data_IF_077116966693
#
_entry.id   IF_077116966693
#
_cell.length_a   1.000
_cell.length_b   1.000
_cell.length_c   1.000
_cell.angle_alpha   90.00
_cell.angle_beta   90.00
_cell.angle_gamma   90.00
#
_symmetry.space_group_name_H-M   'P 1'
#
loop_
_entity.id
_entity.type
_entity.pdbx_description
1 polymer ?
#
# COMPACT_ATOMS: atom_id res chain seq x y z
N UNK A 1 -4.47 27.14 2.92
CA UNK A 1 -2.96 26.56 2.11
C UNK A 1 -2.00 27.85 2.49
N UNK A 2 -1.31 27.77 3.87
CA UNK A 2 -0.12 28.18 3.80
C UNK A 2 0.88 28.15 2.90
N UNK A 3 1.10 27.73 1.84
CA UNK A 3 1.70 27.27 1.01
C UNK A 3 2.27 28.65 0.08
N UNK A 4 3.35 29.14 0.37
CA UNK A 4 3.66 30.66 -0.50
C UNK A 4 4.43 30.30 -2.13
N UNK A 5 3.37 29.66 -2.84
CA UNK A 5 3.53 28.96 -4.21
C UNK A 5 3.13 28.76 -5.06
N UNK A 6 3.10 29.46 -6.37
CA UNK A 6 2.48 29.76 -7.33
C UNK A 6 2.38 28.62 -8.59
N UNK A 7 1.83 28.49 -9.44
CA UNK A 7 2.54 27.97 -10.59
C UNK A 7 2.51 28.83 -11.44
N UNK A 8 3.51 28.59 -12.71
CA UNK A 8 3.28 29.96 -13.70
C UNK A 8 4.38 28.70 -14.77
N UNK A 9 3.28 28.78 -15.33
CA UNK A 9 3.30 28.03 -17.02
C UNK A 9 3.65 26.29 -16.04
N UNK A 10 4.98 26.00 -16.84
CA UNK A 10 5.61 24.49 -16.69
C UNK A 10 6.59 24.77 -15.29
N UNK A 11 6.64 26.23 -14.09
CA UNK A 11 7.38 25.88 -13.14
C UNK A 11 6.41 26.10 -11.87
N UNK A 12 6.16 25.52 -10.83
CA UNK A 12 6.34 26.19 -9.23
C UNK A 12 7.08 27.09 -8.73
N UNK A 13 7.01 27.92 -8.85
CA UNK A 13 7.68 29.25 -7.66
C UNK A 13 7.56 29.67 -6.67
N UNK A 14 8.25 30.38 -5.65
CA UNK A 14 7.76 30.41 -4.72
C UNK A 14 7.13 32.19 -4.60
N UNK A 15 5.82 32.28 -4.42
CA UNK A 15 4.64 33.52 -4.10
C UNK A 15 5.58 34.77 -3.26
N UNK A 16 5.84 34.20 -2.61
CA UNK A 16 6.22 34.84 -1.04
C UNK A 16 7.57 34.47 -0.25
N UNK A 17 8.50 35.86 0.13
CA UNK A 17 9.68 35.29 0.96
C UNK A 17 9.54 34.62 2.15
N UNK A 18 9.92 33.49 2.39
CA UNK A 18 9.87 32.80 3.14
C UNK A 18 10.99 32.32 4.07
N UNK A 19 10.89 32.15 5.40
CA UNK A 19 12.34 31.17 6.46
C UNK A 19 12.26 29.63 6.36
N UNK A 20 11.09 29.53 5.27
CA UNK A 20 10.92 27.30 5.81
C UNK A 20 11.92 27.34 4.43
N UNK A 21 12.74 26.47 5.08
CA UNK A 21 14.13 25.12 4.16
C UNK A 21 13.19 24.38 3.32
N UNK A 22 11.91 24.51 2.92
CA UNK A 22 11.47 22.72 2.54
C UNK A 22 9.57 23.52 1.81
N UNK A 23 9.33 23.06 0.75
CA UNK A 23 8.33 23.30 -0.21
C UNK A 23 7.97 22.06 -0.51
N UNK A 24 6.64 21.84 -0.34
CA UNK A 24 6.19 20.98 -1.08
C UNK A 24 5.02 20.57 -1.88
N UNK A 25 5.19 20.16 -3.47
CA UNK A 25 3.96 20.24 -4.30
C UNK A 25 3.60 18.99 -4.85
N UNK A 26 2.41 18.59 -5.29
CA UNK A 26 2.13 17.50 -5.45
C UNK A 26 2.02 17.47 -7.32
N UNK A 27 2.54 16.92 -7.79
CA UNK A 27 3.06 16.51 -8.97
C UNK A 27 2.11 15.01 -9.94
N UNK A 28 1.32 15.54 -10.77
CA UNK A 28 0.33 14.22 -11.74
C UNK A 28 1.01 13.47 -12.56
N UNK A 29 1.49 12.56 -12.77
CA UNK A 29 2.16 11.89 -13.86
C UNK A 29 1.26 11.87 -14.92
N UNK A 30 1.51 12.11 -16.23
CA UNK A 30 1.02 12.06 -17.64
C UNK A 30 0.43 10.71 -17.69
N UNK A 31 -0.59 10.44 -18.14
CA UNK A 31 -0.92 9.04 -18.70
C UNK A 31 -0.66 8.43 -19.87
N UNK A 32 0.49 9.50 -20.34
CA UNK A 32 0.91 8.85 -21.69
C UNK A 32 2.28 8.46 -21.42
N UNK A 33 3.25 7.88 -22.26
CA UNK A 33 4.94 7.67 -21.77
C UNK A 33 5.42 9.03 -22.59
N UNK A 34 5.85 9.97 -21.42
CA UNK A 34 6.58 11.22 -21.82
C UNK A 34 7.67 10.64 -21.72
N UNK A 35 8.68 9.68 -21.54
CA UNK A 35 10.03 9.56 -21.22
C UNK A 35 10.06 9.73 -19.42
N UNK A 36 11.88 9.68 -19.21
CA UNK A 36 11.90 10.44 -18.45
C UNK A 36 12.05 11.50 -17.83
N UNK A 37 10.70 12.11 -16.54
CA UNK A 37 11.16 13.04 -16.22
C UNK A 37 11.88 13.77 -15.41
N UNK A 38 12.52 15.00 -15.53
CA UNK A 38 13.46 15.83 -15.03
C UNK A 38 12.92 16.83 -14.03
N UNK A 39 12.87 16.64 -13.13
CA UNK A 39 12.70 18.12 -12.11
C UNK A 39 13.79 18.67 -11.62
N UNK A 40 13.78 19.94 -11.95
CA UNK A 40 14.79 20.78 -11.87
C UNK A 40 14.79 22.04 -10.50
N UNK A 41 15.28 21.90 -9.36
CA UNK A 41 14.86 23.07 -8.66
C UNK A 41 15.89 23.97 -7.82
N UNK A 42 16.16 25.33 -8.65
CA UNK A 42 16.70 26.38 -8.07
C UNK A 42 17.34 27.27 -7.18
N UNK A 43 17.76 27.40 -5.99
CA UNK A 43 17.25 28.74 -4.73
C UNK A 43 18.47 29.69 -4.91
N UNK A 44 17.88 30.41 -4.32
CA UNK A 44 18.44 31.61 -4.12
C UNK A 44 19.12 32.16 -2.68
N UNK A 45 19.96 31.72 -1.95
CA UNK A 45 20.77 32.10 -0.79
C UNK A 45 21.21 33.63 -0.59
N UNK A 46 20.12 34.69 -0.08
CA UNK A 46 20.73 35.88 -0.02
C UNK A 46 21.09 36.36 1.85
N UNK A 47 22.52 37.04 1.47
CA UNK A 47 23.16 37.24 2.73
C UNK A 47 22.43 38.07 3.80
N UNK A 48 21.57 38.76 3.13
CA UNK A 48 20.54 39.70 4.09
C UNK A 48 20.91 41.26 4.03
N UNK A 49 21.75 41.28 3.33
CA UNK A 49 22.25 42.60 3.09
C UNK A 49 21.50 43.69 1.88
N UNK A 50 21.75 44.85 2.08
CA UNK A 50 21.13 45.13 0.34
C UNK A 50 22.09 45.64 -0.69
N UNK A 51 23.16 45.27 -0.63
CA UNK A 51 24.33 44.55 -1.35
C UNK A 51 24.52 43.34 -2.38
N UNK A 52 24.88 43.50 -3.30
CA UNK A 52 24.29 42.33 -4.72
C UNK A 52 25.46 41.65 -4.51
N UNK A 53 26.72 41.35 -3.37
CA UNK A 53 27.25 40.34 -2.86
C UNK A 53 27.42 39.41 -2.25
N UNK A 54 27.66 38.19 -2.54
CA UNK A 54 27.19 37.24 -2.03
C UNK A 54 26.02 36.41 -1.70
N UNK A 55 25.55 36.51 -2.70
CA UNK A 55 24.60 35.71 -3.28
C UNK A 55 24.90 34.63 -4.12
N UNK A 56 24.28 33.35 -3.67
CA UNK A 56 24.88 31.94 -3.47
C UNK A 56 23.11 31.11 -4.94
N UNK A 57 23.39 30.60 -5.58
CA UNK A 57 22.40 29.90 -6.25
C UNK A 57 22.64 28.51 -5.86
N UNK A 58 21.84 28.07 -5.94
CA UNK A 58 21.84 26.20 -5.52
C UNK A 58 21.42 25.59 -6.45
N UNK A 59 21.52 25.18 -7.32
CA UNK A 59 20.34 24.28 -8.42
C UNK A 59 20.41 23.13 -8.24
N UNK A 60 19.64 22.04 -7.73
CA UNK A 60 18.89 20.56 -7.75
C UNK A 60 18.43 19.50 -8.70
N UNK A 61 18.88 18.98 -9.57
CA UNK A 61 17.97 18.24 -10.38
C UNK A 61 18.32 16.08 -9.95
N UNK A 62 16.95 16.59 -10.17
CA UNK A 62 16.36 14.70 -10.12
C UNK A 62 15.94 13.98 -10.99
N UNK A 63 16.32 13.43 -12.18
CA UNK A 63 15.77 12.71 -13.06
C UNK A 63 14.99 11.05 -12.23
N UNK A 64 13.98 11.33 -12.63
CA UNK A 64 12.86 10.47 -12.53
C UNK A 64 12.46 9.77 -13.77
N UNK A 65 13.29 8.44 -13.45
CA UNK A 65 13.28 8.00 -15.04
C UNK A 65 11.89 7.17 -15.47
N UNK A 66 11.83 7.00 -16.81
CA UNK A 66 10.53 6.49 -17.13
C UNK A 66 10.61 5.01 -16.82
N UNK A 67 10.03 4.77 -15.32
CA UNK A 67 9.73 3.67 -15.64
C UNK A 67 8.31 3.52 -15.92
N UNK A 68 8.28 2.62 -17.14
CA UNK A 68 7.11 1.70 -17.43
C UNK A 68 7.09 1.12 -16.09
N UNK A 69 5.76 1.05 -14.73
CA UNK A 69 5.76 0.20 -14.19
C UNK A 69 4.94 -0.84 -15.55
N UNK A 70 5.98 -1.21 -15.76
CA UNK A 70 5.59 -2.54 -16.20
C UNK A 70 5.89 -3.42 -14.63
N UNK A 71 4.51 -3.13 -13.75
CA UNK A 71 3.58 -4.00 -13.16
C UNK A 71 3.29 -5.04 -14.59
N UNK A 72 4.26 -5.34 -15.29
CA UNK A 72 4.04 -7.09 -15.27
C UNK A 72 3.86 -7.51 -14.06
N UNK A 73 2.85 -6.92 -13.14
CA UNK A 73 1.71 -7.16 -12.58
C UNK A 73 1.26 -8.27 -13.93
N UNK A 74 1.90 -9.92 -14.12
CA UNK A 74 0.86 -10.41 -14.37
C UNK A 74 -0.56 -9.95 -13.93
N UNK A 75 -1.68 -9.52 -14.95
CA UNK A 75 -2.74 -9.09 -14.35
C UNK A 75 -3.06 -10.31 -14.42
N UNK A 76 -2.62 -11.24 -13.54
CA UNK A 76 -3.59 -12.16 -12.64
C UNK A 76 -4.29 -11.92 -12.45
N UNK A 77 -5.48 -12.11 -13.20
CA UNK A 77 -6.98 -11.80 -13.68
C UNK A 77 -7.48 -11.57 -11.72
N UNK A 78 -7.11 -10.10 -11.30
CA UNK A 78 -7.17 -10.24 -10.21
C UNK A 78 -8.46 -10.29 -9.34
N UNK A 79 -9.04 -12.13 -9.63
CA UNK A 79 -9.98 -12.64 -9.13
C UNK A 79 -10.69 -12.19 -7.82
N UNK A 80 -9.80 -12.32 -6.95
CA UNK A 80 -9.75 -11.55 -5.43
C UNK A 80 -8.69 -10.71 -4.74
N UNK A 81 -9.34 -9.67 -3.97
CA UNK A 81 -8.38 -9.03 -2.87
C UNK A 81 -8.71 -9.81 -2.04
N UNK A 82 -7.70 -9.77 -1.06
CA UNK A 82 -7.06 -10.02 0.21
C UNK A 82 -6.82 -8.77 1.50
N UNK A 83 -7.24 -8.34 1.92
CA UNK A 83 -6.92 -7.42 2.78
C UNK A 83 -6.44 -8.14 4.21
N UNK A 84 -5.79 -7.14 5.09
CA UNK A 84 -5.34 -7.43 6.45
C UNK A 84 -6.28 -7.65 7.11
N UNK A 85 -5.93 -9.46 8.00
CA UNK A 85 -6.83 -9.71 9.08
C UNK A 85 -6.89 -8.62 10.26
N UNK A 86 -8.07 -8.04 10.88
CA UNK A 86 -8.31 -7.34 12.12
C UNK A 86 -8.63 -8.05 13.49
N UNK A 87 -8.66 -8.05 14.32
CA UNK A 87 -7.32 -7.78 14.95
C UNK A 87 -5.93 -8.63 14.62
N UNK A 88 -4.86 -8.15 14.44
CA UNK A 88 -3.59 -8.99 14.64
C UNK A 88 -2.68 -8.08 15.04
N UNK A 89 -1.58 -8.53 16.08
CA UNK A 89 -2.14 -9.83 16.85
C UNK A 89 -3.89 -9.96 17.48
N UNK A 90 -4.21 -11.04 17.31
CA UNK A 90 -5.77 -11.29 18.06
C UNK A 90 -6.06 -12.01 19.14
N UNK A 91 -7.12 -11.43 19.91
CA UNK A 91 -7.42 -12.28 21.28
C UNK A 91 -8.87 -12.02 21.25
N UNK A 92 -9.68 -13.02 21.26
CA UNK A 92 -9.39 -14.84 20.88
C UNK A 92 -9.86 -14.72 19.17
N UNK A 93 -10.71 -13.52 18.85
CA UNK A 93 -11.15 -13.61 17.74
C UNK A 93 -10.46 -12.69 16.65
N UNK A 94 -10.44 -13.14 15.18
CA UNK A 94 -9.52 -11.94 14.55
C UNK A 94 -10.66 -12.23 12.77
N UNK A 95 -10.86 -11.28 12.42
CA UNK A 95 -11.78 -11.47 10.97
C UNK A 95 -11.00 -11.37 10.09
N UNK A 96 -11.07 -12.26 8.81
CA UNK A 96 -10.44 -12.18 7.71
C UNK A 96 -11.19 -11.32 6.59
N UNK A 97 -10.96 -10.85 5.68
CA UNK A 97 -11.56 -9.54 4.54
C UNK A 97 -10.97 -9.84 3.34
N UNK A 98 -11.98 -10.08 2.73
CA UNK A 98 -11.35 -10.38 1.46
C UNK A 98 -12.86 -9.54 0.16
N UNK A 99 -12.09 -9.34 -0.58
CA UNK A 99 -12.98 -8.93 -1.85
C UNK A 99 -12.94 -9.75 -3.20
N UNK A 100 -14.42 -10.12 -3.85
CA UNK A 100 -14.77 -11.27 -5.07
C UNK A 100 -15.08 -10.30 -5.73
N UNK A 101 -14.23 -10.46 -7.09
CA UNK A 101 -14.43 -10.01 -8.19
C UNK A 101 -16.04 -10.43 -9.25
N UNK A 102 -16.14 -11.55 -9.01
CA UNK A 102 -17.21 -12.49 -9.54
C UNK A 102 -17.50 -13.73 -8.85
N UNK A 103 -18.61 -14.34 -8.73
CA UNK A 103 -19.06 -15.72 -7.63
C UNK A 103 -17.96 -16.43 -8.14
N UNK A 104 -17.76 -17.25 -7.03
CA UNK A 104 -16.65 -18.36 -7.23
C UNK A 104 -16.72 -19.17 -6.24
N UNK A 105 -16.30 -20.21 -6.03
CA UNK A 105 -16.11 -21.49 -4.86
C UNK A 105 -14.68 -20.85 -4.53
N UNK A 106 -14.92 -20.26 -3.29
CA UNK A 106 -14.17 -20.38 -1.95
C UNK A 106 -13.90 -21.11 -1.24
N UNK A 107 -12.84 -21.03 -0.81
CA UNK A 107 -12.10 -21.93 0.36
C UNK A 107 -10.65 -21.64 1.16
N UNK A 108 -11.55 -21.49 2.34
CA UNK A 108 -10.43 -20.37 3.89
C UNK A 108 -9.96 -21.62 4.62
N UNK A 109 -8.95 -21.78 4.43
CA UNK A 109 -7.88 -22.97 5.72
C UNK A 109 -6.48 -21.91 6.63
N UNK A 110 -6.63 -22.67 7.31
CA UNK A 110 -5.64 -22.26 8.71
C UNK A 110 -4.66 -23.24 8.44
N UNK A 111 -3.47 -22.89 8.60
CA UNK A 111 -2.07 -23.70 8.93
C UNK A 111 -1.58 -22.93 10.09
N UNK A 112 -1.04 -23.90 10.85
CA UNK A 112 0.59 -23.89 11.41
C UNK A 112 1.49 -23.86 10.41
N UNK A 113 2.84 -22.97 11.51
CA UNK A 113 4.21 -22.32 10.90
C UNK A 113 4.88 -23.90 10.11
N UNK A 114 4.31 -25.14 10.44
CA UNK A 114 4.71 -26.53 9.94
C UNK A 114 4.05 -26.80 8.59
N UNK A 115 3.08 -26.25 8.59
CA UNK A 115 2.13 -26.38 6.56
C UNK A 115 0.88 -27.29 7.32
N UNK A 116 0.82 -27.93 8.75
CA UNK A 116 -0.43 -28.68 8.89
C UNK A 116 -2.06 -27.82 8.81
N UNK A 117 -2.70 -28.37 8.67
CA UNK A 117 -3.71 -28.16 8.63
C UNK A 117 -5.02 -27.83 10.31
N UNK A 118 -5.12 -26.65 10.54
CA UNK A 118 -5.17 -26.57 11.28
C UNK A 118 -6.90 -26.32 11.67
N UNK A 119 -7.73 -25.27 10.82
CA UNK A 119 -8.79 -25.12 10.57
C UNK A 119 -9.24 -24.96 9.29
N UNK A 120 -10.56 -25.24 8.47
CA UNK A 120 -11.22 -25.05 7.44
C UNK A 120 -12.10 -24.39 7.91
N UNK A 121 -12.07 -22.67 8.00
CA UNK A 121 -13.51 -21.94 8.58
C UNK A 121 -13.84 -21.70 7.64
N UNK A 122 -13.98 -21.99 6.28
CA UNK A 122 -15.23 -21.56 5.31
C UNK A 122 -14.81 -22.68 3.95
N UNK A 123 -15.70 -22.98 2.92
CA UNK A 123 -15.38 -24.34 1.75
C UNK A 123 -17.27 -23.77 1.18
N UNK A 124 -17.04 -23.13 0.08
CA UNK A 124 -18.50 -23.03 -0.36
C UNK A 124 -18.32 -22.18 -1.43
N UNK A 125 -19.85 -21.60 -2.30
CA UNK A 125 -19.89 -20.51 -3.23
C UNK A 125 -20.23 -19.29 -2.97
N UNK A 126 -19.62 -18.66 -2.91
CA UNK A 126 -19.91 -17.02 -2.74
C UNK A 126 -20.04 -15.88 -3.80
N UNK A 127 -21.13 -15.37 -3.91
CA UNK A 127 -20.92 -14.12 -4.47
C UNK A 127 -19.87 -13.11 -4.49
N UNK A 128 -20.09 -12.57 -6.01
CA UNK A 128 -18.75 -11.23 -5.58
C UNK A 128 -19.31 -10.21 -4.72
N UNK A 129 -18.39 -9.10 -4.72
CA UNK A 129 -18.15 -8.61 -3.17
C UNK A 129 -17.70 -8.77 -2.39
N UNK A 130 -17.44 -7.39 -1.31
CA UNK A 130 -17.10 -7.77 -0.02
C UNK A 130 -17.44 -8.63 0.86
N UNK A 131 -16.57 -9.84 1.53
CA UNK A 131 -16.85 -10.78 2.51
C UNK A 131 -16.24 -10.59 4.06
N UNK A 132 -16.78 -10.88 4.73
CA UNK A 132 -15.76 -11.23 6.16
C UNK A 132 -15.81 -12.50 6.46
N UNK A 133 -15.08 -13.42 7.29
CA UNK A 133 -14.81 -14.19 8.14
C UNK A 133 -14.18 -14.35 9.12
N UNK A 134 -15.15 -14.66 10.36
CA UNK A 134 -13.86 -15.02 11.40
C UNK A 134 -13.12 -16.27 12.14
N UNK A 135 -12.35 -15.90 12.45
CA UNK A 135 -11.52 -17.25 13.05
C UNK A 135 -11.79 -17.11 14.56
N UNK A 136 -11.69 -18.14 15.76
CA UNK A 136 -11.94 -17.68 17.42
C UNK A 136 -10.41 -18.67 17.76
N UNK A 137 -9.48 -19.01 16.68
CA UNK A 137 -8.51 -19.73 17.71
C UNK A 137 -8.74 -20.72 18.06
N UNK A 138 -9.69 -21.76 17.01
CA UNK A 138 -9.91 -23.11 17.30
C UNK A 138 -9.50 -24.03 15.77
N UNK A 139 -9.23 -25.19 16.24
CA UNK A 139 -9.12 -26.35 15.39
C UNK A 139 -10.48 -27.17 14.72
N UNK A 140 -10.50 -27.73 14.19
CA UNK A 140 -11.68 -28.18 12.88
C UNK A 140 -12.48 -29.33 14.29
N UNK A 141 -12.12 -29.30 15.17
CA UNK A 141 -12.64 -30.70 16.65
C UNK A 141 -13.48 -28.97 17.22
N UNK A 142 -12.98 -28.04 17.48
CA UNK A 142 -13.81 -26.86 18.00
C UNK A 142 -12.31 -26.59 19.40
N UNK A 143 -11.57 -26.93 19.35
CA UNK A 143 -10.61 -27.13 20.16
C UNK A 143 -10.17 -25.43 20.28
N UNK A 144 -9.01 -25.07 21.43
CA UNK A 144 -8.66 -24.46 21.66
C UNK A 144 -7.00 -24.34 20.83
N UNK A 145 -6.37 -23.76 20.15
CA UNK A 145 -5.03 -23.33 19.66
C UNK A 145 -3.87 -22.92 20.26
N UNK A 146 -2.75 -23.07 20.59
CA UNK A 146 -1.86 -22.14 21.39
C UNK A 146 -1.64 -21.05 20.76
N UNK A 147 -1.28 -20.14 21.72
CA UNK A 147 -0.85 -18.98 21.31
C UNK A 147 0.57 -19.21 20.34
N UNK A 148 0.32 -18.05 18.93
CA UNK A 148 1.58 -18.30 18.59
C UNK A 148 1.03 -17.74 16.70
N UNK A 149 2.26 -17.96 15.81
CA UNK A 149 1.96 -17.79 14.41
C UNK A 149 1.19 -18.79 13.56
N UNK A 150 0.39 -18.24 12.98
CA UNK A 150 -0.55 -19.05 12.18
C UNK A 150 -1.00 -18.71 10.65
N UNK A 151 -0.71 -19.58 9.57
CA UNK A 151 -0.86 -19.02 7.95
C UNK A 151 -2.16 -19.01 7.69
N UNK A 152 -3.50 -18.26 7.19
CA UNK A 152 -4.21 -18.70 6.49
C UNK A 152 -4.19 -18.44 5.25
N UNK A 153 -4.52 -19.20 4.10
CA UNK A 153 -4.92 -19.14 2.64
C UNK A 153 -5.95 -19.06 2.56
N UNK A 154 -6.71 -18.18 1.46
CA UNK A 154 -7.69 -18.33 0.70
C UNK A 154 -7.61 -18.40 -0.48
N UNK A 155 -8.47 -19.56 -1.37
CA UNK A 155 -8.21 -20.01 -2.50
C UNK A 155 -10.02 -19.58 -2.95
N UNK A 156 -9.62 -19.07 -4.61
CA UNK A 156 -10.97 -18.13 -4.93
C UNK A 156 -10.71 -19.05 -6.58
N UNK A 157 -10.81 -19.96 -6.84
CA UNK A 157 -11.38 -20.63 -8.24
C UNK A 157 -9.61 -21.15 -8.39
N UNK A 158 -8.62 -20.40 -9.42
CA UNK A 158 -7.56 -21.17 -9.85
C UNK A 158 -6.91 -19.84 -8.64
N UNK A 159 -6.99 -19.38 -7.89
CA UNK A 159 -6.29 -18.13 -7.28
C UNK A 159 -6.11 -18.52 -5.75
N UNK A 160 -4.95 -18.07 -5.45
CA UNK A 160 -4.82 -18.68 -3.71
C UNK A 160 -3.52 -17.34 -3.58
N UNK A 161 -4.34 -16.79 -2.34
CA UNK A 161 -3.29 -15.83 -1.19
C UNK A 161 -3.12 -16.16 -0.09
N UNK A 162 -1.97 -16.13 0.78
CA UNK A 162 -1.58 -16.75 1.98
C UNK A 162 -1.08 -15.20 2.63
N UNK A 163 -1.84 -14.78 4.21
CA UNK A 163 -1.39 -14.18 4.67
C UNK A 163 -0.86 -14.54 6.20
N UNK A 164 -0.22 -14.15 7.21
CA UNK A 164 0.06 -14.26 8.47
C UNK A 164 -0.73 -13.71 9.36
N UNK A 165 -1.32 -14.30 10.66
CA UNK A 165 -1.87 -14.14 11.79
C UNK A 165 -1.45 -14.36 12.77
N UNK A 166 -1.50 -13.41 13.69
CA UNK A 166 -0.60 -13.38 15.38
C UNK A 166 -1.70 -13.58 16.35
N UNK A 167 -1.92 -15.27 16.79
CA UNK A 167 -2.99 -15.40 17.71
C UNK A 167 -1.93 -14.98 18.97
N UNK A 168 -2.48 -14.09 20.41
CA UNK A 168 -1.53 -13.80 21.59
C UNK A 168 -3.10 -13.77 22.58
N UNK A 169 -2.78 -14.92 23.56
CA UNK A 169 -3.74 -15.05 24.92
C UNK A 169 -2.71 -13.66 25.83
#
# INVERSE_FOLDING_TARGET
>A
NSDSTEINGNYVQQSARTTSGSWIFDWIAPSTNVGDVTFTASGLATGGSSSTGGDDVYTIEITVPYQQLAVQEDIEDINFLLYSNYPNPFNPVTTLRYNLMEDSIVKITIYDVLGNTVNNIFNGIESSGYKTVQWDATNNQGQPVSSGVYLYTIESGDYKKTSKVIFSK
#
